data_IF_152168050555
#
_entry.id   IF_152168050555
#
_cell.length_a   1.000
_cell.length_b   1.000
_cell.length_c   1.000
_cell.angle_alpha   90.00
_cell.angle_beta   90.00
_cell.angle_gamma   90.00
#
_symmetry.space_group_name_H-M   'P 1'
#
loop_
_entity.id
_entity.type
_entity.pdbx_description
1 polymer ?
#
# COMPACT_ATOMS: atom_id res chain seq x y z
N UNK A 1 -13.56 -9.29 -23.66
CA UNK A 1 -12.78 -9.76 -23.88
C UNK A 1 -12.26 -10.37 -22.57
N UNK A 2 -12.52 -9.71 -21.18
CA UNK A 2 -12.46 -9.97 -19.77
C UNK A 2 -13.20 -11.46 -19.60
N UNK A 3 -14.63 -11.30 -19.63
CA UNK A 3 -15.33 -12.71 -19.61
C UNK A 3 -15.07 -13.77 -20.04
N UNK A 4 -14.17 -13.65 -21.04
CA UNK A 4 -14.16 -15.02 -22.08
C UNK A 4 -12.19 -15.09 -21.47
N UNK A 5 -11.56 -14.47 -21.29
CA UNK A 5 -10.39 -15.10 -20.30
C UNK A 5 -10.77 -15.77 -18.92
N UNK A 6 -11.68 -15.13 -17.92
CA UNK A 6 -11.85 -15.81 -17.06
C UNK A 6 -12.59 -17.00 -17.13
N UNK A 7 -13.29 -17.27 -18.37
CA UNK A 7 -13.81 -18.34 -18.80
C UNK A 7 -13.23 -20.10 -19.01
N UNK A 8 -12.04 -19.39 -19.48
CA UNK A 8 -11.07 -20.63 -19.85
C UNK A 8 -10.43 -21.16 -18.93
N UNK A 9 -10.19 -20.77 -17.42
CA UNK A 9 -9.14 -20.98 -16.81
C UNK A 9 -7.77 -20.28 -16.89
N UNK A 10 -7.66 -20.20 -18.00
CA UNK A 10 -5.95 -19.15 -18.49
C UNK A 10 -5.66 -18.25 -18.02
N UNK A 11 -5.96 -17.67 -16.95
CA UNK A 11 -5.37 -16.43 -15.93
C UNK A 11 -5.57 -16.79 -14.19
N UNK A 12 -5.14 -17.79 -13.72
CA UNK A 12 -5.36 -18.50 -12.62
C UNK A 12 -4.50 -17.78 -11.81
N UNK A 13 -4.56 -17.48 -10.14
CA UNK A 13 -3.64 -17.37 -9.55
C UNK A 13 -2.11 -18.61 -9.71
N UNK A 14 -2.49 -19.60 -9.90
CA UNK A 14 -1.00 -20.25 -10.45
C UNK A 14 -0.25 -20.15 -11.52
N UNK A 15 -0.82 -18.83 -12.77
CA UNK A 15 -0.37 -17.71 -13.59
C UNK A 15 0.37 -16.61 -12.67
N UNK A 16 -0.02 -16.26 -11.32
CA UNK A 16 0.33 -15.39 -10.63
C UNK A 16 1.75 -16.02 -10.25
N UNK A 17 1.65 -16.87 -9.46
CA UNK A 17 2.38 -17.47 -9.19
C UNK A 17 3.91 -17.69 -10.00
N UNK A 18 3.64 -18.26 -11.18
CA UNK A 18 4.83 -18.59 -12.12
C UNK A 18 5.04 -17.60 -13.12
N UNK A 19 4.34 -16.19 -13.21
CA UNK A 19 4.99 -15.22 -14.10
C UNK A 19 5.43 -14.18 -13.05
N UNK A 20 5.13 -13.85 -11.64
CA UNK A 20 5.02 -12.89 -11.11
C UNK A 20 6.39 -13.44 -9.64
N UNK A 21 5.29 -14.37 -8.86
CA UNK A 21 6.18 -14.47 -7.59
C UNK A 21 7.23 -15.14 -7.92
N UNK A 22 7.38 -16.62 -8.34
CA UNK A 22 8.59 -16.98 -8.63
C UNK A 22 9.55 -16.64 -9.81
N UNK A 23 9.03 -15.47 -10.74
CA UNK A 23 9.86 -14.50 -11.33
C UNK A 23 10.41 -13.67 -10.20
N UNK A 24 10.31 -13.20 -9.17
CA UNK A 24 11.51 -12.19 -8.57
C UNK A 24 10.50 -10.82 -8.80
N UNK A 25 9.53 -10.98 -9.30
CA UNK A 25 8.25 -9.51 -9.66
C UNK A 25 7.53 -9.04 -8.60
N UNK A 26 7.15 -9.57 -7.83
CA UNK A 26 6.07 -9.51 -6.61
C UNK A 26 6.93 -8.43 -5.62
N UNK A 27 6.13 -7.07 -6.01
CA UNK A 27 6.41 -6.51 -4.34
C UNK A 27 5.19 -6.74 -3.24
N UNK A 28 4.73 -7.58 -3.47
CA UNK A 28 3.51 -7.86 -2.08
C UNK A 28 3.29 -6.79 -1.55
N UNK A 29 2.19 -5.96 -2.75
CA UNK A 29 1.77 -5.03 -2.57
C UNK A 29 0.33 -5.29 -1.68
N UNK A 30 -0.09 -6.44 -1.56
CA UNK A 30 -1.33 -7.00 -1.50
C UNK A 30 -2.72 -7.22 -2.00
N UNK A 31 -2.78 -6.79 -3.23
CA UNK A 31 -3.74 -6.60 -4.14
C UNK A 31 -4.34 -8.18 -4.37
N UNK A 32 -3.61 -9.01 -4.39
CA UNK A 32 -4.54 -10.55 -4.91
C UNK A 32 -5.13 -11.03 -3.66
N UNK A 33 -4.53 -10.52 -2.67
CA UNK A 33 -5.11 -10.84 -1.29
C UNK A 33 -6.46 -10.18 -0.89
N UNK A 34 -6.10 -9.01 -1.18
CA UNK A 34 -8.10 -8.06 -1.06
C UNK A 34 -8.77 -8.70 -1.98
N UNK A 35 -8.65 -8.77 -3.29
CA UNK A 35 -9.72 -8.95 -4.46
C UNK A 35 -9.95 -10.62 -4.29
N UNK A 36 -9.55 -11.53 -3.49
CA UNK A 36 -9.79 -12.47 -2.95
C UNK A 36 -11.18 -12.51 -2.22
N UNK A 37 -12.30 -12.43 -2.40
CA UNK A 37 -13.26 -12.91 -1.98
C UNK A 37 -14.09 -13.96 -1.16
N UNK A 38 -12.71 -15.17 -1.31
CA UNK A 38 -12.83 -16.29 -0.64
C UNK A 38 -11.94 -15.77 0.73
N UNK A 39 -11.00 -15.15 0.76
CA UNK A 39 -9.85 -14.86 1.49
C UNK A 39 -9.99 -14.80 3.02
N UNK A 40 -11.55 -14.33 3.44
CA UNK A 40 -11.68 -14.87 4.79
C UNK A 40 -11.69 -16.60 5.07
N UNK A 41 -11.00 -17.34 4.31
CA UNK A 41 -10.54 -18.83 4.80
C UNK A 41 -9.41 -18.70 4.21
N UNK A 42 -8.31 -17.54 4.32
CA UNK A 42 -7.26 -17.87 3.89
C UNK A 42 -6.85 -18.30 2.92
N UNK A 43 -7.47 -18.21 1.48
CA UNK A 43 -6.92 -18.96 0.71
C UNK A 43 -5.51 -18.64 -0.03
N UNK A 44 -5.19 -17.13 0.00
CA UNK A 44 -4.01 -16.56 -0.60
C UNK A 44 -3.13 -16.99 1.07
N UNK A 45 -1.69 -17.64 0.62
CA UNK A 45 -0.86 -18.16 1.61
C UNK A 45 -0.23 -16.95 2.01
N UNK A 46 0.85 -16.46 3.07
CA UNK A 46 1.67 -15.57 3.23
C UNK A 46 2.46 -16.22 3.91
N UNK A 47 3.61 -16.62 3.52
CA UNK A 47 5.18 -16.52 4.82
C UNK A 47 5.88 -15.90 5.03
N UNK A 48 6.46 -15.39 6.93
CA UNK A 48 6.83 -14.26 6.75
C UNK A 48 6.31 -12.95 6.53
N UNK A 49 4.98 -12.90 6.22
CA UNK A 49 4.31 -11.72 5.59
C UNK A 49 4.17 -11.80 4.02
N UNK A 50 4.60 -12.19 3.48
CA UNK A 50 5.51 -12.71 2.05
C UNK A 50 3.48 -13.27 1.22
N UNK A 51 3.69 -12.86 0.02
CA UNK A 51 2.43 -14.12 -0.41
C UNK A 51 3.46 -14.70 -1.37
N UNK A 52 3.27 -16.11 -0.79
CA UNK A 52 4.10 -17.44 -1.42
C UNK A 52 3.09 -18.21 -2.14
N UNK A 53 1.80 -18.52 -1.98
CA UNK A 53 0.70 -19.58 -2.42
C UNK A 53 -0.67 -19.18 -2.39
N UNK A 54 -1.29 -20.50 -2.32
CA UNK A 54 -2.41 -20.25 -2.19
C UNK A 54 -3.38 -21.77 -1.82
N UNK A 55 -4.56 -21.61 -1.42
CA UNK A 55 -5.40 -22.91 -1.35
C UNK A 55 -6.11 -23.06 -2.10
N UNK A 56 -5.24 -24.42 -2.81
CA UNK A 56 -6.11 -25.17 -4.66
C UNK A 56 -7.24 -25.67 -3.87
N UNK A 57 -7.94 -26.20 -3.16
CA UNK A 57 -9.18 -26.71 -2.87
C UNK A 57 -10.05 -25.39 -2.63
N UNK A 58 -9.64 -24.77 -2.05
CA UNK A 58 -10.57 -23.74 -1.54
C UNK A 58 -10.85 -22.43 -3.10
N UNK A 59 -9.73 -22.33 -4.11
CA UNK A 59 -9.68 -21.17 -4.67
C UNK A 59 -10.63 -21.87 -5.96
N UNK A 60 -11.57 -21.17 -6.25
CA UNK A 60 -12.49 -20.91 -6.89
C UNK A 60 -11.75 -20.91 -8.70
N UNK A 61 -10.34 -20.26 -8.45
CA UNK A 61 -9.95 -20.31 -10.01
C UNK A 61 -10.39 -18.86 -11.14
N UNK A 62 -11.01 -17.93 -9.90
CA UNK A 62 -11.84 -16.74 -11.01
C UNK A 62 -10.90 -16.04 -11.58
N UNK A 63 -9.76 -15.56 -11.38
CA UNK A 63 -8.56 -15.01 -12.00
C UNK A 63 -8.76 -13.85 -11.73
N UNK A 64 -9.30 -13.18 -10.58
CA UNK A 64 -9.43 -11.49 -10.42
C UNK A 64 -7.75 -11.12 -9.66
N UNK A 65 -6.94 -12.28 -9.04
CA UNK A 65 -6.04 -11.97 -8.51
C UNK A 65 -4.63 -11.45 -9.99
N UNK A 66 -5.10 -12.10 -11.17
CA UNK A 66 -4.44 -11.88 -12.30
C UNK A 66 -4.20 -10.74 -12.36
N UNK A 67 -5.79 -10.25 -12.67
CA UNK A 67 -6.07 -9.56 -13.98
C UNK A 67 -5.37 -8.42 -12.96
N UNK A 68 -5.91 -8.10 -11.72
CA UNK A 68 -5.67 -6.83 -10.79
C UNK A 68 -4.38 -6.96 -10.06
N UNK A 69 -3.03 -7.60 -10.94
CA UNK A 69 -1.68 -7.78 -10.32
C UNK A 69 -1.33 -6.63 -11.80
N UNK A 70 -0.33 -5.60 -10.96
CA UNK A 70 0.31 -4.93 -11.48
C UNK A 70 1.54 -4.91 -12.08
N UNK A 71 1.90 -6.42 -11.71
CA UNK A 71 3.10 -7.15 -12.78
C UNK A 71 2.48 -8.13 -14.25
N UNK A 72 0.97 -8.00 -14.21
CA UNK A 72 0.77 -8.76 -15.32
C UNK A 72 0.37 -8.50 -16.32
N UNK A 73 0.68 -8.36 -17.57
CA UNK A 73 0.17 -7.95 -19.04
C UNK A 73 -1.09 -8.00 -18.80
N UNK A 74 -1.92 -7.78 -18.58
CA UNK A 74 -3.23 -8.09 -18.10
C UNK A 74 -3.88 -7.01 -17.90
N UNK A 75 -4.01 -6.46 -19.89
CA UNK A 75 -5.01 -5.11 -19.95
C UNK A 75 -6.54 -5.07 -19.93
N UNK A 76 -7.11 -4.06 -19.43
CA UNK A 76 -8.33 -3.92 -19.30
C UNK A 76 -8.49 -3.40 -20.23
N UNK A 77 -8.19 -2.79 -21.38
CA UNK A 77 -8.17 -1.67 -21.88
C UNK A 77 -8.14 -0.43 -22.04
N UNK A 78 -7.98 0.10 -20.48
CA UNK A 78 -7.46 1.21 -20.37
C UNK A 78 -6.10 2.00 -20.29
N UNK A 79 -5.04 1.14 -20.21
CA UNK A 79 -3.78 1.40 -20.21
C UNK A 79 -3.56 2.56 -21.39
N UNK A 80 -3.18 3.79 -21.13
CA UNK A 80 -2.39 5.14 -21.55
C UNK A 80 -0.91 4.87 -21.84
N UNK A 81 -1.06 4.42 -23.14
CA UNK A 81 0.60 4.64 -23.37
C UNK A 81 1.05 6.07 -22.58
N UNK A 82 1.56 6.66 -21.15
CA UNK A 82 2.17 7.48 -21.05
C UNK A 82 3.40 7.79 -21.09
N UNK A 83 3.49 8.67 -22.40
CA UNK A 83 5.07 9.11 -22.57
C UNK A 83 6.09 9.86 -21.74
N UNK A 84 5.37 10.04 -20.66
CA UNK A 84 5.87 10.56 -19.55
C UNK A 84 6.17 9.86 -18.63
N UNK A 85 7.75 9.70 -17.93
CA UNK A 85 7.93 9.16 -16.60
C UNK A 85 7.65 9.87 -15.49
N UNK A 86 6.82 10.74 -15.00
CA UNK A 86 6.27 10.81 -13.80
C UNK A 86 4.93 11.19 -14.13
N UNK A 87 4.03 10.43 -15.01
CA UNK A 87 2.56 10.07 -15.36
C UNK A 87 2.13 11.34 -15.76
N UNK A 88 0.82 11.19 -16.00
CA UNK A 88 -0.06 12.90 -16.42
C UNK A 88 -0.17 13.20 -15.03
N UNK A 89 -0.32 15.02 -15.66
CA UNK A 89 -0.72 15.89 -14.32
C UNK A 89 -1.05 16.88 -14.85
N UNK A 90 -1.76 17.82 -13.65
CA UNK A 90 -2.28 19.06 -14.52
C UNK A 90 -1.48 20.41 -13.80
N UNK A 91 -1.25 20.35 -12.90
CA UNK A 91 0.20 20.89 -12.37
C UNK A 91 1.30 20.48 -11.14
N UNK A 92 2.65 20.94 -11.12
CA UNK A 92 3.53 20.71 -10.34
C UNK A 92 3.31 21.78 -9.35
N UNK A 93 4.01 21.29 -8.29
CA UNK A 93 4.31 22.40 -7.08
C UNK A 93 4.93 21.85 -6.23
N UNK A 94 6.07 22.55 -5.33
CA UNK A 94 6.02 22.45 -3.71
C UNK A 94 5.00 22.66 -2.90
N UNK A 95 4.76 21.73 -1.70
CA UNK A 95 3.60 22.62 -0.87
C UNK A 95 3.90 22.02 0.36
N UNK A 96 3.72 22.88 2.19
CA UNK A 96 3.87 22.67 3.16
C UNK A 96 2.93 22.86 3.69
N UNK A 97 2.56 22.07 5.17
CA UNK A 97 1.54 22.39 5.51
C UNK A 97 0.98 23.50 6.53
N UNK A 98 0.17 23.61 7.02
CA UNK A 98 0.42 24.86 7.94
C UNK A 98 0.54 24.62 9.28
N UNK A 99 0.16 23.94 9.15
CA UNK A 99 0.22 22.67 10.88
C UNK A 99 1.56 22.67 11.10
N UNK A 100 2.17 23.54 12.19
CA UNK A 100 2.77 23.67 12.89
C UNK A 100 3.22 21.83 13.60
N UNK A 101 2.50 21.40 13.81
CA UNK A 101 2.75 20.22 14.69
C UNK A 101 2.52 19.17 13.65
N UNK A 102 2.48 19.12 12.05
CA UNK A 102 2.57 17.96 11.27
C UNK A 102 3.79 18.47 10.11
N UNK A 103 4.30 20.06 10.37
CA UNK A 103 5.16 20.51 10.01
C UNK A 103 7.01 19.83 9.39
N UNK A 104 6.79 18.75 10.79
CA UNK A 104 8.15 18.25 11.48
C UNK A 104 8.07 16.59 10.47
N UNK A 105 7.41 15.76 10.22
CA UNK A 105 6.97 14.86 9.96
C UNK A 105 7.70 14.43 8.93
N UNK A 106 7.30 13.45 7.96
CA UNK A 106 8.42 12.86 6.99
C UNK A 106 9.14 13.86 5.99
N UNK A 107 8.33 14.86 5.48
CA UNK A 107 8.33 15.99 4.55
C UNK A 107 7.57 17.01 5.05
N UNK A 108 6.82 17.74 4.12
CA UNK A 108 5.90 18.83 4.78
C UNK A 108 4.66 18.53 4.58
N UNK A 109 3.94 17.47 5.73
CA UNK A 109 3.13 16.82 6.56
C UNK A 109 1.74 16.85 5.55
N UNK A 110 1.67 16.83 3.98
CA UNK A 110 1.01 16.99 2.75
C UNK A 110 -0.31 16.13 2.70
N UNK A 111 0.39 14.97 2.99
CA UNK A 111 -0.81 14.00 2.90
C UNK A 111 -1.93 13.98 4.07
N UNK A 112 -1.29 14.17 5.59
CA UNK A 112 -1.88 14.10 6.16
C UNK A 112 -2.71 15.10 6.27
N UNK A 113 -2.06 16.31 6.31
CA UNK A 113 -3.16 17.68 5.98
C UNK A 113 -4.45 17.65 5.40
N UNK A 114 -4.05 16.94 3.99
CA UNK A 114 -4.84 16.83 3.22
C UNK A 114 -5.91 15.28 3.50
N UNK A 115 -5.65 14.99 4.42
CA UNK A 115 -6.45 13.83 4.78
C UNK A 115 -7.81 14.11 5.51
N UNK A 116 -6.76 15.46 6.59
CA UNK A 116 -8.13 16.17 8.02
C UNK A 116 -8.65 16.83 7.03
N UNK A 117 -8.17 17.62 6.07
CA UNK A 117 -8.85 18.80 5.03
C UNK A 117 -10.19 17.67 4.39
N UNK A 118 -10.28 16.65 3.88
CA UNK A 118 -11.22 15.70 3.06
C UNK A 118 -12.26 15.11 4.19
N UNK A 119 -11.62 15.06 5.14
CA UNK A 119 -12.50 15.00 6.48
C UNK A 119 -13.54 15.72 6.79
N UNK A 120 -13.20 17.07 7.37
CA UNK A 120 -13.49 18.38 7.69
C UNK A 120 -14.10 18.66 6.94
N UNK A 121 -14.08 18.31 5.83
CA UNK A 121 -15.10 19.28 4.51
C UNK A 121 -16.15 18.07 4.25
N UNK A 122 -16.14 16.88 4.86
CA UNK A 122 -17.00 15.97 4.54
C UNK A 122 -16.96 15.31 3.04
N UNK A 123 -15.63 15.18 2.60
CA UNK A 123 -15.41 15.10 1.35
C UNK A 123 -15.15 13.33 1.34
N UNK A 124 -14.72 12.88 2.15
CA UNK A 124 -14.74 11.42 2.62
C UNK A 124 -15.09 11.33 3.81
N UNK A 125 -15.43 10.00 4.30
CA UNK A 125 -16.33 9.36 5.58
C UNK A 125 -15.12 8.27 6.05
N UNK A 126 -14.06 7.95 5.67
CA UNK A 126 -12.88 7.59 6.46
C UNK A 126 -11.91 7.83 5.74
N UNK A 127 -10.57 7.84 5.90
CA UNK A 127 -8.69 7.34 5.39
C UNK A 127 -8.25 6.01 5.71
N UNK A 128 -7.94 5.15 4.50
CA UNK A 128 -7.48 3.60 4.38
C UNK A 128 -5.78 4.42 4.58
N UNK A 129 -5.23 3.80 5.82
CA UNK A 129 -3.86 4.48 6.20
C UNK A 129 -3.20 3.43 6.65
N UNK A 130 -1.41 3.24 7.09
CA UNK A 130 -1.24 2.87 7.59
C UNK A 130 -0.51 3.43 8.70
N UNK A 131 -1.10 2.59 9.96
CA UNK A 131 -0.30 2.78 10.85
C UNK A 131 1.10 1.34 11.17
N UNK A 132 2.07 2.11 12.69
CA UNK A 132 2.95 1.20 13.09
C UNK A 132 2.48 1.08 14.49
N UNK A 133 3.34 -0.21 14.21
CA UNK A 133 3.04 -0.82 15.90
C UNK A 133 4.50 -0.28 16.84
N UNK A 134 4.60 -0.62 17.80
CA UNK A 134 5.87 -0.23 18.38
C UNK A 134 7.09 -0.55 18.10
N UNK A 135 7.24 -1.91 17.43
CA UNK A 135 7.88 -2.56 16.78
C UNK A 135 8.16 -2.45 15.48
N UNK A 136 7.73 -0.99 14.94
CA UNK A 136 7.72 -0.56 13.21
C UNK A 136 6.67 -1.82 12.59
N UNK A 137 5.91 -2.60 12.76
CA UNK A 137 5.56 -3.37 11.88
C UNK A 137 4.21 -2.35 11.33
N UNK A 138 4.31 -2.58 9.91
CA UNK A 138 2.92 -1.70 9.50
C UNK A 138 1.50 -2.62 9.74
N UNK A 139 0.46 -1.77 9.90
CA UNK A 139 -0.56 -2.03 9.65
C UNK A 139 -1.43 -1.30 9.25
N UNK A 140 -2.73 -1.69 8.41
CA UNK A 140 -3.60 -0.91 7.37
C UNK A 140 -4.77 -0.42 8.67
N UNK A 141 -5.11 0.46 8.70
CA UNK A 141 -6.19 1.38 9.21
C UNK A 141 -7.12 2.03 8.39
N UNK A 142 -8.56 1.71 8.08
CA UNK A 142 -9.89 2.67 8.08
C UNK A 142 -10.38 3.47 9.14
N UNK A 143 -10.12 4.74 9.50
CA UNK A 143 -10.36 5.22 10.46
C UNK A 143 -10.93 6.91 9.45
N UNK A 144 -11.55 7.66 10.96
CA UNK A 144 -12.08 8.66 10.91
C UNK A 144 -11.39 9.66 11.60
N UNK A 145 -10.80 9.08 12.62
CA UNK A 145 -10.23 9.66 13.80
C UNK A 145 -9.02 10.24 13.24
N UNK A 146 -9.07 11.95 13.80
CA UNK A 146 -8.22 12.51 13.04
C UNK A 146 -6.78 11.98 13.95
N UNK A 147 -6.59 11.92 15.12
CA UNK A 147 -5.30 11.39 15.82
C UNK A 147 -4.65 10.01 15.23
N UNK A 148 -5.25 9.15 14.68
CA UNK A 148 -4.97 7.92 14.22
C UNK A 148 -4.22 8.52 12.41
N UNK A 149 -4.73 9.45 12.14
CA UNK A 149 -4.40 10.05 10.33
C UNK A 149 -2.93 10.53 10.99
N UNK A 150 -3.39 11.43 11.89
CA UNK A 150 -1.52 12.06 12.65
C UNK A 150 -0.56 11.10 12.85
N UNK A 151 -1.16 9.82 13.70
CA UNK A 151 0.25 8.84 13.80
C UNK A 151 0.14 8.02 12.75
N UNK A 152 -0.46 8.11 11.84
CA UNK A 152 -0.11 7.56 10.28
C UNK A 152 1.14 8.46 9.91
N UNK A 153 1.13 9.41 10.40
CA UNK A 153 2.50 10.48 9.62
C UNK A 153 3.89 9.77 9.51
N UNK A 154 4.94 9.56 9.02
CA UNK A 154 6.36 9.51 8.67
C UNK A 154 6.12 7.87 7.76
N UNK A 155 7.16 7.77 7.15
CA UNK A 155 7.43 6.54 6.39
C UNK A 155 8.12 5.81 6.98
N UNK A 156 7.24 4.59 7.08
CA UNK A 156 7.55 3.08 7.70
C UNK A 156 8.45 2.34 5.99
N UNK A 157 9.44 1.79 6.11
CA UNK A 157 10.08 1.49 5.52
C UNK A 157 10.17 -0.27 5.31
N UNK A 158 8.99 -0.90 5.20
CA UNK A 158 8.54 -2.02 5.44
C UNK A 158 7.13 -2.60 4.26
N UNK A 159 6.90 -3.60 4.39
CA UNK A 159 5.92 -3.44 2.91
C UNK A 159 4.71 -3.23 3.81
N UNK A 160 3.66 -2.29 3.17
CA UNK A 160 2.50 -2.06 3.91
C UNK A 160 1.61 -2.82 3.64
N UNK A 161 0.30 -3.40 4.55
CA UNK A 161 -0.90 -3.93 4.30
C UNK A 161 -1.95 -3.00 3.66
N UNK A 162 -2.11 -1.89 3.24
CA UNK A 162 -3.22 -1.07 2.99
C UNK A 162 -4.14 -2.33 2.58
N UNK A 163 -4.07 -2.90 1.67
CA UNK A 163 -5.29 -3.63 0.98
C UNK A 163 -6.00 -4.60 2.19
N UNK A 164 -5.19 -5.16 3.24
CA UNK A 164 -6.07 -5.65 4.25
C UNK A 164 -7.06 -5.03 4.92
N UNK A 165 -6.33 -3.71 4.82
CA UNK A 165 -8.10 -2.16 5.27
C UNK A 165 -9.19 -2.44 4.64
N UNK A 166 -8.85 -2.91 3.46
CA UNK A 166 -10.69 -3.03 2.43
C UNK A 166 -11.07 -4.47 3.36
N UNK A 167 -10.37 -5.32 3.29
CA UNK A 167 -11.01 -6.42 4.48
C UNK A 167 -11.78 -6.20 5.31
N UNK A 168 -11.58 -5.06 6.40
CA UNK A 168 -12.09 -4.55 7.27
C UNK A 168 -13.43 -4.12 7.40
N UNK A 169 -14.01 -3.98 5.76
CA UNK A 169 -14.96 -3.41 5.32
C UNK A 169 -15.79 -4.02 5.98
N UNK A 170 -15.66 -5.61 6.05
CA UNK A 170 -16.23 -7.40 6.21
C UNK A 170 -17.30 -7.13 7.54
N UNK A 171 -16.24 -6.06 8.71
CA UNK A 171 -15.66 -6.10 10.26
C UNK A 171 -16.91 -5.22 10.43
N UNK A 172 -17.80 -3.78 9.44
CA UNK A 172 -18.13 -2.80 9.64
C UNK A 172 -19.98 -3.14 10.10
N UNK A 173 -20.09 -2.77 11.29
CA UNK A 173 -21.42 -2.90 11.66
C UNK A 173 -22.30 -1.25 11.56
N UNK A 174 -23.02 -1.19 11.98
CA UNK A 174 -24.41 -0.43 11.81
C UNK A 174 -23.51 1.23 12.77
N UNK A 175 -22.87 1.12 13.77
CA UNK A 175 -22.27 1.47 14.66
C UNK A 175 -20.82 2.38 14.36
N UNK A 176 -19.98 1.56 13.59
CA UNK A 176 -18.82 1.62 12.63
C UNK A 176 -19.31 2.95 11.64
N UNK A 177 -20.44 1.80 10.64
CA UNK A 177 -21.07 2.81 9.87
C UNK A 177 -21.90 4.85 10.58
N UNK A 178 -22.46 4.58 11.38
CA UNK A 178 -22.28 5.74 11.91
C UNK A 178 -21.56 6.72 12.37
N UNK A 179 -20.52 5.79 12.94
CA UNK A 179 -19.02 6.63 13.18
C UNK A 179 -18.57 7.62 11.75
N UNK A 180 -18.67 6.94 11.02
CA UNK A 180 -18.06 7.04 9.77
C UNK A 180 -19.08 7.91 8.99
N UNK A 181 -20.37 8.20 9.34
CA UNK A 181 -21.40 9.02 8.76
C UNK A 181 -22.56 8.51 7.44
N UNK A 182 -21.43 7.30 7.04
CA UNK A 182 -21.89 6.58 5.83
C UNK A 182 -23.42 5.94 6.39
N UNK A 183 -24.46 5.81 5.05
CA UNK A 183 -25.81 5.14 5.65
C UNK A 183 -25.87 3.79 5.03
N UNK A 184 -24.84 2.79 4.51
CA UNK A 184 -24.05 1.56 3.83
C UNK A 184 -22.82 1.46 3.75
N UNK A 185 -22.37 0.12 3.30
CA UNK A 185 -20.97 0.30 3.40
C UNK A 185 -20.96 0.84 1.85
N UNK A 186 -21.69 0.24 1.21
CA UNK A 186 -21.68 1.06 -0.80
C UNK A 186 -21.91 2.43 -0.40
N UNK A 187 -22.23 3.09 0.84
CA UNK A 187 -22.17 4.55 0.11
C UNK A 187 -20.64 4.56 0.66
N UNK A 188 -19.52 4.69 1.56
CA UNK A 188 -18.52 5.19 1.97
C UNK A 188 -18.12 5.79 0.72
N UNK A 189 -17.16 7.10 1.36
CA UNK A 189 -16.07 7.40 0.49
C UNK A 189 -14.97 7.46 0.99
N UNK A 190 -13.95 6.56 0.17
CA UNK A 190 -12.65 6.32 1.30
C UNK A 190 -11.67 7.45 0.48
N UNK A 191 -10.69 8.20 1.15
CA UNK A 191 -9.48 7.97 0.44
C UNK A 191 -8.25 7.33 0.83
N UNK A 192 -7.44 6.72 -0.04
CA UNK A 192 -6.51 5.49 0.57
C UNK A 192 -5.13 5.93 -0.06
N UNK A 193 -4.38 6.17 0.88
CA UNK A 193 -2.62 6.54 0.54
C UNK A 193 -2.43 5.21 0.66
N UNK A 194 -1.32 5.41 -0.95
CA UNK A 194 -0.56 3.87 -0.91
C UNK A 194 0.52 4.54 -1.52
N UNK A 195 1.59 3.18 -1.96
CA UNK A 195 2.65 3.04 -2.85
C UNK A 195 2.04 3.07 -4.50
N UNK A 196 3.16 3.17 -5.23
CA UNK A 196 2.92 3.21 -6.54
C UNK A 196 2.35 1.59 -6.93
N UNK A 197 2.37 0.77 -6.73
CA UNK A 197 1.96 -1.01 -6.93
C UNK A 197 1.08 -0.87 -6.77
N UNK A 198 0.37 -0.06 -4.95
CA UNK A 198 -0.73 -0.37 -4.55
C UNK A 198 -1.62 0.29 -5.69
N UNK A 199 -1.38 1.61 -5.70
CA UNK A 199 -2.33 2.30 -6.53
C UNK A 199 -2.25 1.82 -8.22
N UNK A 200 -1.84 1.48 -8.99
CA UNK A 200 -1.62 0.41 -10.00
C UNK A 200 -2.21 -0.42 -10.03
N UNK A 201 -2.17 -1.91 -8.77
CA UNK A 201 -3.34 -2.54 -8.55
C UNK A 201 -5.36 -2.05 -8.40
N UNK A 202 -4.57 -0.61 -7.96
CA UNK A 202 -6.56 -0.40 -7.30
C UNK A 202 -7.19 0.32 -8.34
N UNK A 203 -6.16 0.76 -9.59
CA UNK A 203 -6.61 0.75 -10.82
C UNK A 203 -7.13 0.10 -11.56
N UNK A 204 -6.55 -0.93 -11.62
CA UNK A 204 -6.50 -2.03 -12.17
C UNK A 204 -7.87 -2.86 -11.75
N UNK A 205 -8.24 -3.07 -10.78
CA UNK A 205 -9.25 -3.08 -10.22
C UNK A 205 -10.62 -2.39 -10.19
N UNK A 206 -10.20 -1.04 -10.35
CA UNK A 206 -11.35 0.01 -10.56
C UNK A 206 -12.16 -0.55 -12.52
N UNK A 207 -10.73 -0.70 -13.08
CA UNK A 207 -11.05 -1.20 -14.49
C UNK A 207 -12.39 -2.32 -14.58
N UNK A 208 -11.78 -2.97 -13.59
CA UNK A 208 -13.34 -4.36 -14.25
C UNK A 208 -14.45 -4.19 -13.14
N UNK A 209 -14.61 -3.38 -12.55
CA UNK A 209 -15.50 -2.81 -11.27
C UNK A 209 -15.65 -3.65 -10.19
N UNK A 210 -14.41 -4.06 -9.68
CA UNK A 210 -14.30 -4.90 -8.68
C UNK A 210 -14.54 -4.29 -7.18
N UNK A 211 -15.15 -5.28 -6.35
CA UNK A 211 -15.85 -4.46 -5.15
C UNK A 211 -14.43 -4.75 -4.02
N UNK A 212 -14.15 -4.16 -3.34
CA UNK A 212 -14.78 -2.68 -3.20
C UNK A 212 -13.86 -1.66 -3.52
N UNK A 213 -12.90 -1.81 -4.90
CA UNK A 213 -12.56 -0.65 -5.25
C UNK A 213 -13.12 0.95 -5.78
N UNK A 214 -14.78 -0.01 -5.70
CA UNK A 214 -15.26 1.13 -5.99
C UNK A 214 -15.87 2.60 -4.79
N UNK A 215 -15.17 2.00 -3.75
CA UNK A 215 -15.45 2.50 -2.41
C UNK A 215 -14.47 3.92 -2.75
N UNK A 216 -13.04 4.04 -2.89
CA UNK A 216 -12.18 4.66 -3.15
C UNK A 216 -12.16 5.75 -3.93
N UNK A 217 -12.60 7.16 -3.07
CA UNK A 217 -13.29 8.30 -3.88
C UNK A 217 -11.86 8.73 -4.31
N UNK A 218 -10.65 8.90 -3.35
CA UNK A 218 -9.20 9.60 -3.52
C UNK A 218 -8.21 8.36 -3.55
N UNK A 219 -7.13 8.52 -4.44
CA UNK A 219 -6.02 7.97 -4.27
C UNK A 219 -4.88 8.25 -3.94
N UNK A 220 -4.32 8.58 -2.61
CA UNK A 220 -3.51 9.47 -2.89
C UNK A 220 -2.12 8.84 -2.88
N UNK A 221 -1.23 8.96 -3.89
CA UNK A 221 -0.18 8.04 -4.25
C UNK A 221 1.33 8.84 -3.62
N UNK A 222 2.29 7.99 -2.53
CA UNK A 222 3.25 8.58 -2.42
C UNK A 222 4.00 8.01 -3.39
N UNK A 223 5.26 8.63 -2.93
CA UNK A 223 6.82 8.15 -4.11
C UNK A 223 7.78 7.29 -3.66
N UNK A 224 7.70 6.45 -4.24
CA UNK A 224 8.51 5.38 -4.11
C UNK A 224 9.54 4.92 -4.79
N UNK A 225 10.74 4.44 -4.27
CA UNK A 225 12.12 3.69 -5.24
C UNK A 225 11.73 2.36 -4.59
N UNK A 226 12.09 2.20 -3.62
CA UNK A 226 12.16 0.64 -3.14
C UNK A 226 11.39 0.68 -1.23
N UNK A 227 10.93 -0.69 -1.53
CA UNK A 227 10.24 -1.31 0.22
C UNK A 227 11.43 -2.42 0.40
N UNK A 228 11.40 -2.86 1.26
CA UNK A 228 12.00 -4.02 2.31
C UNK A 228 10.67 -4.60 3.11
N UNK A 229 11.07 -5.99 3.21
CA UNK A 229 10.82 -6.89 4.40
C UNK A 229 11.32 -6.52 5.85
N UNK A 230 9.69 -6.49 6.72
CA UNK A 230 10.28 -6.18 8.18
C UNK A 230 10.99 -6.66 8.63
N UNK A 231 10.96 -7.87 8.76
CA UNK A 231 12.46 -9.34 8.89
C UNK A 231 13.52 -8.86 8.82
N UNK A 232 13.71 -8.67 7.32
CA UNK A 232 14.91 -8.64 6.84
C UNK A 232 15.74 -7.17 7.09
N UNK A 233 14.56 -5.44 7.00
CA UNK A 233 15.18 -4.38 7.46
C UNK A 233 15.59 -4.39 8.83
N UNK A 234 13.93 -4.13 9.40
CA UNK A 234 14.22 -4.38 10.88
C UNK A 234 14.57 -5.11 12.42
N UNK A 235 14.35 -6.49 11.97
CA UNK A 235 14.85 -7.43 12.55
C UNK A 235 16.39 -7.59 12.70
N UNK A 236 16.79 -8.38 11.17
CA UNK A 236 17.48 -8.57 10.90
C UNK A 236 19.08 -7.04 11.12
N UNK A 237 18.83 -6.31 10.16
CA UNK A 237 19.56 -5.66 10.32
C UNK A 237 19.11 -4.49 11.38
N UNK A 238 18.34 -3.84 11.72
CA UNK A 238 18.75 -2.49 12.51
C UNK A 238 18.55 -3.53 14.17
N UNK A 239 18.06 -4.20 14.48
CA UNK A 239 17.80 -4.85 15.59
C UNK A 239 19.10 -5.53 16.40
N UNK A 240 19.27 -7.13 14.94
CA UNK A 240 20.28 -7.71 15.36
C UNK A 240 21.88 -7.20 15.03
N UNK A 241 21.96 -6.59 13.98
CA UNK A 241 23.29 -6.34 13.30
C UNK A 241 23.70 -4.85 14.26
N UNK A 242 22.69 -3.83 14.09
CA UNK A 242 23.20 -2.49 14.30
C UNK A 242 22.62 -2.67 15.85
N UNK A 243 22.04 -3.15 16.47
CA UNK A 243 21.94 -3.53 18.04
C UNK A 243 20.75 -2.35 19.12
N UNK A 244 20.05 -1.79 17.96
CA UNK A 244 18.88 -0.83 17.98
C UNK A 244 18.09 -1.17 18.35
N UNK A 245 17.34 -0.80 19.57
CA UNK A 245 16.11 -1.45 20.08
C UNK A 245 14.72 -0.70 18.90
N UNK A 246 13.72 -1.61 18.13
CA UNK A 246 12.95 -1.22 17.29
C UNK A 246 12.00 0.29 18.19
N UNK A 247 11.75 -0.01 19.05
CA UNK A 247 10.90 0.96 20.02
C UNK A 247 11.64 2.57 20.12
N UNK A 248 13.09 2.49 20.02
CA UNK A 248 13.83 3.59 20.33
C UNK A 248 13.89 4.73 18.86
N UNK A 249 13.52 3.70 17.85
CA UNK A 249 13.52 4.64 16.25
C UNK A 249 12.87 5.57 16.73
N UNK A 250 13.07 6.98 16.61
CA UNK A 250 11.88 8.55 16.01
C UNK A 250 11.77 8.26 14.87
N UNK A 251 12.32 8.16 13.78
CA UNK A 251 12.19 8.54 12.32
C UNK A 251 13.19 7.74 11.70
N UNK A 252 12.50 7.36 10.56
CA UNK A 252 13.78 7.32 9.04
C UNK A 252 13.68 7.87 8.24
N UNK A 253 14.71 7.93 7.37
CA UNK A 253 14.34 8.26 5.90
C UNK A 253 15.48 8.14 5.21
N UNK A 254 15.72 8.38 3.56
CA UNK A 254 16.48 8.30 2.42
C UNK A 254 16.43 9.37 1.85
N UNK A 255 18.47 9.44 1.82
CA UNK A 255 18.80 11.07 1.03
C UNK A 255 19.78 10.26 0.68
N UNK A 256 20.39 9.89 -0.30
CA UNK A 256 21.43 9.15 -0.86
C UNK A 256 22.07 7.79 0.23
N UNK A 257 21.72 8.47 1.83
CA UNK A 257 21.69 7.10 2.85
C UNK A 257 20.73 7.55 3.49
N UNK A 258 20.15 5.61 4.36
CA UNK A 258 19.41 5.45 4.57
C UNK A 258 19.85 6.24 6.18
N UNK A 259 19.35 6.75 6.71
CA UNK A 259 19.36 7.64 8.25
C UNK A 259 17.83 7.07 9.27
N UNK A 260 18.23 6.88 10.44
CA UNK A 260 17.53 6.37 11.25
C UNK A 260 18.19 7.16 12.08
N UNK A 261 16.75 7.83 13.00
CA UNK A 261 17.23 8.51 14.55
C UNK A 261 16.92 8.12 15.43
N UNK A 262 17.09 8.30 16.16
CA UNK A 262 16.43 7.58 17.32
C UNK A 262 16.04 8.61 18.58
N UNK A 263 15.18 8.41 19.34
CA UNK A 263 14.55 8.83 20.47
C UNK A 263 15.43 9.76 21.05
N UNK A 264 16.66 9.19 21.82
CA UNK A 264 17.68 9.85 22.07
C UNK A 264 18.33 11.45 21.58
N UNK A 265 18.10 11.11 20.24
CA UNK A 265 18.69 12.14 19.12
C UNK A 265 20.19 12.11 18.36
N UNK A 266 20.77 10.11 18.76
CA UNK A 266 21.45 9.95 17.85
C UNK A 266 20.78 9.30 16.52
N UNK A 267 22.10 9.26 15.58
CA UNK A 267 21.52 9.07 13.81
C UNK A 267 22.84 8.45 13.66
N UNK A 268 22.26 7.54 13.15
CA UNK A 268 22.90 6.20 12.30
C UNK A 268 22.33 6.38 11.02
N UNK A 269 23.63 6.12 10.08
CA UNK A 269 23.41 6.26 9.21
C UNK A 269 24.23 5.44 7.86
N UNK A 270 23.45 4.47 7.15
CA UNK A 270 23.61 3.32 6.07
C UNK A 270 24.12 3.67 5.25
N UNK A 271 25.13 3.36 4.21
CA UNK A 271 25.32 3.58 2.52
C UNK A 271 24.68 2.52 2.04
N UNK A 272 24.64 2.83 0.70
CA UNK A 272 23.97 2.33 -0.36
C UNK A 272 24.29 0.94 -0.19
N UNK A 273 25.70 0.77 -0.65
CA UNK A 273 26.06 -0.80 -0.27
C UNK A 273 25.33 -2.08 0.79
N UNK A 274 25.26 -1.01 2.09
CA UNK A 274 24.27 -1.62 3.16
C UNK A 274 23.18 -1.99 3.15
N UNK A 275 22.15 -0.68 2.44
CA UNK A 275 20.53 -1.21 2.68
C UNK A 275 20.33 -1.52 1.24
N UNK A 276 20.59 -0.98 0.22
CA UNK A 276 20.09 -1.82 -0.60
C UNK A 276 20.07 -3.12 -1.45
N UNK A 277 20.90 -3.81 -0.89
CA UNK A 277 21.14 -5.47 -0.77
C UNK A 277 19.82 -6.39 -0.29
N UNK A 278 18.81 -5.38 0.42
CA UNK A 278 18.13 -5.64 1.35
C UNK A 278 16.55 -5.31 0.64
N UNK A 279 16.83 -4.49 -0.27
CA UNK A 279 15.57 -4.71 -0.84
C UNK A 279 14.82 -5.31 -1.35
N UNK A 280 13.53 -5.26 -1.53
CA UNK A 280 12.53 -6.10 -2.15
C UNK A 280 13.17 -6.53 -3.65
N UNK A 281 13.14 -7.70 -3.87
CA UNK A 281 13.74 -8.24 -5.44
C UNK A 281 12.74 -7.51 -6.09
N UNK A 282 11.03 -7.70 -6.45
CA UNK A 282 10.34 -7.01 -7.25
C UNK A 282 10.36 -5.84 -7.19
N UNK A 283 10.96 -4.73 -6.39
CA UNK A 283 11.33 -3.82 -6.33
C UNK A 283 12.11 -3.01 -7.77
N UNK A 284 13.07 -3.99 -8.10
CA UNK A 284 13.80 -3.62 -9.18
C UNK A 284 13.18 -3.64 -10.50
N UNK A 285 11.93 -4.49 -10.30
CA UNK A 285 11.26 -4.25 -12.03
C UNK A 285 10.39 -3.09 -11.72
N UNK A 286 9.88 -2.40 -10.64
CA UNK A 286 9.18 -1.23 -10.19
C UNK A 286 9.73 0.04 -11.50
N UNK A 287 8.87 0.35 -12.37
CA UNK A 287 8.80 1.76 -13.56
C UNK A 287 8.18 2.72 -12.98
N UNK A 288 7.12 3.06 -11.57
CA UNK A 288 6.67 3.58 -11.16
C UNK A 288 6.97 4.05 -9.97
N UNK A 289 7.78 5.46 -9.95
CA UNK A 289 8.43 6.20 -8.86
C UNK A 289 7.19 7.04 -8.38
N UNK A 290 6.64 8.12 -9.01
CA UNK A 290 5.37 9.11 -8.59
C UNK A 290 4.63 8.86 -8.73
N UNK A 291 4.02 7.46 -8.58
CA UNK A 291 2.37 6.73 -8.56
C UNK A 291 1.53 7.48 -9.47
N UNK A 292 1.97 6.97 -10.65
CA UNK A 292 1.26 7.37 -11.98
C UNK A 292 -0.28 7.14 -11.95
N UNK A 293 -0.84 5.80 -11.14
CA UNK A 293 -2.28 5.61 -11.20
C UNK A 293 -3.40 6.49 -9.89
N UNK A 294 -2.42 7.92 -9.27
CA UNK A 294 -2.76 8.15 -8.40
C UNK A 294 -3.83 9.26 -8.77
N UNK A 295 -4.66 10.13 -7.90
CA UNK A 295 -5.47 11.46 -8.47
C UNK A 295 -4.50 12.68 -7.84
#
# INVERSE_FOLDING_TARGET
>A
MIQQAFKKGEVTFNKVLKEVIDAGRCTNCGGCDAICLLDATDVIKKDESNIRSHDEENCEKCGLCYAICPRTNFSTSLGKEQDNIIGGFKSIGTYQTSLDELSHFQDGGLVTSLLLYLLDNNLIDAALVTLKSGQWIPRAALTNDRNEIIRSAGTIYATSPVFEGLKLLNEIDDSQLEKFRARTIDSLRIAMVGLPCQMAALQKMREINAFPANLVKYRIGLFCFENFDHDVLFKKKILEELKIPLPNIQSMNIKGKMIIKQKTGEITKLGKSEFQPLAREGCHWCGDLTSMDCD
#
